data_IF_155902514074
#
_entry.id   IF_155902514074
#
_cell.length_a   1.000
_cell.length_b   1.000
_cell.length_c   1.000
_cell.angle_alpha   90.00
_cell.angle_beta   90.00
_cell.angle_gamma   90.00
#
_symmetry.space_group_name_H-M   'P 1'
#
loop_
_entity.id
_entity.type
_entity.pdbx_description
1 polymer ?
#
# COMPACT_ATOMS: atom_id res chain seq x y z
N UNK A 1 -13.89 -19.28 1.94
CA UNK A 1 -13.76 -19.72 0.57
C UNK A 1 -12.53 -20.75 0.28
N UNK A 2 -12.53 -21.58 -0.78
CA UNK A 2 -11.45 -22.80 -0.86
C UNK A 2 -9.89 -22.19 -0.29
N UNK A 3 -9.38 -22.78 -0.53
CA UNK A 3 -7.64 -22.34 0.09
C UNK A 3 -7.44 -21.78 -0.97
N UNK A 4 -6.74 -20.85 -1.93
CA UNK A 4 -6.26 -20.25 -2.65
C UNK A 4 -4.12 -20.33 -2.55
N UNK A 5 -3.91 -20.60 -3.69
CA UNK A 5 -2.78 -20.36 -4.10
C UNK A 5 -2.21 -18.75 -4.46
N UNK A 6 -1.51 -18.11 -3.63
CA UNK A 6 -1.24 -16.67 -3.20
C UNK A 6 0.24 -16.71 -3.20
N UNK A 7 0.46 -15.73 -4.22
CA UNK A 7 2.22 -15.13 -4.25
C UNK A 7 1.97 -13.49 -4.18
N UNK A 8 2.36 -13.06 -3.14
CA UNK A 8 2.60 -11.94 -2.62
C UNK A 8 4.19 -10.88 -2.48
N UNK A 9 3.99 -10.25 -3.87
CA UNK A 9 5.37 -9.65 -3.66
C UNK A 9 5.57 -8.29 -2.69
N UNK A 10 6.43 -8.53 -2.32
CA UNK A 10 7.22 -7.53 -0.91
C UNK A 10 6.40 -7.46 0.26
N UNK A 11 6.04 -9.32 0.35
CA UNK A 11 5.47 -9.59 1.53
C UNK A 11 6.11 -9.60 2.82
N UNK A 12 7.43 -9.51 2.77
CA UNK A 12 8.03 -9.09 4.09
C UNK A 12 8.33 -7.44 4.54
N UNK A 13 7.61 -6.12 3.62
CA UNK A 13 7.25 -5.38 4.14
C UNK A 13 5.89 -5.22 4.65
N UNK A 14 5.75 -3.56 5.16
CA UNK A 14 4.69 -3.35 5.96
C UNK A 14 3.11 -4.11 5.51
N UNK A 15 2.60 -3.63 4.83
CA UNK A 15 1.96 -4.01 4.60
C UNK A 15 1.60 -5.50 3.95
N UNK A 16 2.56 -5.48 3.37
CA UNK A 16 2.67 -7.76 2.71
C UNK A 16 2.38 -8.16 3.85
N UNK A 17 3.43 -8.22 5.47
CA UNK A 17 3.66 -8.79 6.16
C UNK A 17 1.99 -9.42 7.23
N UNK A 18 1.62 -7.98 7.46
CA UNK A 18 0.42 -8.02 7.75
C UNK A 18 -1.07 -8.90 6.59
N UNK A 19 -0.62 -8.64 5.34
CA UNK A 19 -1.29 -9.66 4.15
C UNK A 19 -1.11 -11.19 4.32
N UNK A 20 0.59 -11.61 4.91
CA UNK A 20 0.41 -12.60 4.77
C UNK A 20 -0.15 -13.56 6.01
N UNK A 21 0.03 -12.92 7.16
CA UNK A 21 -0.58 -13.25 8.65
C UNK A 21 -1.78 -13.58 8.34
N UNK A 22 -2.68 -12.58 7.60
CA UNK A 22 -3.98 -12.61 7.18
C UNK A 22 -4.24 -13.67 6.63
N UNK A 23 -3.82 -14.10 5.46
CA UNK A 23 -3.90 -14.98 4.28
C UNK A 23 -3.74 -16.54 5.00
N UNK A 24 -2.43 -16.49 5.92
CA UNK A 24 -1.65 -17.36 6.60
C UNK A 24 -3.35 -18.26 7.46
N UNK A 25 -3.98 -17.44 8.66
CA UNK A 25 -4.99 -17.40 9.13
C UNK A 25 -6.24 -17.79 8.73
N UNK A 26 -6.57 -17.59 7.57
CA UNK A 26 -7.63 -18.26 6.29
C UNK A 26 -7.36 -19.34 5.58
N UNK A 27 -5.92 -19.77 6.19
CA UNK A 27 -5.58 -21.35 5.17
C UNK A 27 -5.39 -21.15 4.09
N UNK A 28 -4.94 -20.25 3.70
CA UNK A 28 -4.16 -20.01 1.69
C UNK A 28 -3.17 -20.82 1.87
N UNK A 29 -2.42 -21.20 1.05
CA UNK A 29 -0.78 -21.52 0.21
C UNK A 29 -0.75 -20.13 -0.19
N UNK A 30 0.40 -19.40 0.59
CA UNK A 30 1.07 -18.40 0.33
C UNK A 30 2.85 -18.33 -0.11
N UNK A 31 2.89 -17.64 -1.26
CA UNK A 31 4.46 -17.90 -1.26
C UNK A 31 4.75 -16.32 -1.50
N UNK A 32 6.20 -16.26 -0.63
CA UNK A 32 6.26 -14.85 -0.55
C UNK A 32 7.76 -14.75 -1.38
N UNK A 33 7.60 -13.20 -2.12
CA UNK A 33 8.65 -12.97 -3.20
C UNK A 33 9.11 -11.80 -2.27
N UNK A 34 10.34 -11.23 -2.05
CA UNK A 34 10.92 -10.29 -1.27
C UNK A 34 12.28 -10.27 -1.60
N UNK A 35 12.96 -8.79 -2.30
CA UNK A 35 14.44 -9.07 -2.23
C UNK A 35 14.85 -8.58 -0.79
N UNK A 36 14.19 -7.84 0.35
CA UNK A 36 14.68 -7.37 1.48
C UNK A 36 15.30 -5.99 1.14
N UNK A 37 15.23 -5.53 0.47
CA UNK A 37 15.71 -4.03 0.17
C UNK A 37 14.87 -3.12 1.08
N UNK A 38 13.66 -3.11 1.21
CA UNK A 38 13.03 -1.96 2.32
C UNK A 38 12.01 -3.25 3.07
N UNK A 39 12.33 -4.44 3.40
CA UNK A 39 11.20 -5.65 4.13
C UNK A 39 12.16 -6.45 5.34
N UNK A 40 11.88 -6.97 6.02
CA UNK A 40 12.37 -7.68 6.98
C UNK A 40 11.62 -8.80 7.26
N UNK A 41 12.61 -10.04 7.21
CA UNK A 41 12.45 -11.52 8.06
C UNK A 41 11.70 -11.36 9.02
N UNK A 42 11.95 -10.70 9.85
CA UNK A 42 11.21 -10.56 11.26
C UNK A 42 10.06 -10.65 11.00
N UNK A 43 9.60 -9.54 10.45
CA UNK A 43 8.16 -9.42 9.84
C UNK A 43 7.29 -10.69 9.30
N UNK A 44 8.00 -11.82 9.32
CA UNK A 44 7.59 -12.46 8.80
C UNK A 44 7.61 -13.75 9.96
N UNK A 45 7.99 -13.66 10.77
CA UNK A 45 8.37 -14.65 11.83
C UNK A 45 7.27 -15.72 12.16
N UNK A 46 6.05 -14.90 12.38
CA UNK A 46 4.79 -15.89 12.65
C UNK A 46 4.33 -16.48 11.83
N UNK A 47 4.10 -16.14 10.75
CA UNK A 47 3.72 -16.94 9.06
C UNK A 47 4.89 -18.25 9.37
N UNK A 48 6.34 -17.76 8.97
CA UNK A 48 7.28 -18.95 8.91
C UNK A 48 7.00 -20.45 9.22
N UNK A 49 6.41 -19.66 10.99
CA UNK A 49 6.30 -21.38 11.92
C UNK A 49 5.08 -21.37 11.91
N UNK A 50 4.22 -21.21 11.42
CA UNK A 50 2.97 -21.83 10.92
C UNK A 50 3.31 -22.84 9.53
N UNK A 51 2.09 -23.81 9.77
CA UNK A 51 2.46 -25.22 9.07
C UNK A 51 2.65 -24.66 7.43
N UNK A 52 3.04 -25.82 6.48
CA UNK A 52 4.18 -25.87 5.76
C UNK A 52 3.37 -25.34 4.61
N UNK A 53 2.01 -24.60 4.29
CA UNK A 53 1.30 -23.92 3.38
C UNK A 53 2.46 -22.61 3.24
N UNK A 54 3.33 -21.73 3.57
CA UNK A 54 4.20 -20.99 3.85
C UNK A 54 5.60 -21.02 3.30
N UNK A 55 5.96 -20.35 1.95
CA UNK A 55 6.99 -20.35 1.10
C UNK A 55 7.97 -18.98 0.84
N UNK A 56 8.81 -18.86 1.59
CA UNK A 56 9.79 -17.42 1.00
C UNK A 56 10.60 -17.74 0.04
N UNK A 57 10.59 -16.43 -0.65
CA UNK A 57 11.84 -16.72 -2.28
C UNK A 57 12.68 -15.00 -1.83
N UNK A 58 14.12 -15.31 -1.61
CA UNK A 58 14.56 -13.74 -1.39
C UNK A 58 14.91 -13.38 -3.33
N UNK A 59 14.00 -12.85 -4.35
CA UNK A 59 14.38 -12.55 -4.97
C UNK A 59 13.81 -11.55 -5.54
N UNK A 60 14.26 -10.36 -6.57
CA UNK A 60 13.47 -9.35 -6.92
C UNK A 60 12.83 -9.64 -8.13
N UNK A 61 10.95 -8.99 -8.37
CA UNK A 61 9.94 -9.47 -9.18
C UNK A 61 10.62 -8.65 -10.85
N UNK A 62 11.75 -8.59 -10.46
CA UNK A 62 13.11 -8.13 -11.82
C UNK A 62 13.82 -9.24 -12.09
N UNK A 63 14.11 -9.96 -11.27
CA UNK A 63 14.72 -10.87 -12.07
C UNK A 63 14.22 -12.27 -12.58
N UNK A 64 14.88 -12.94 -13.48
CA UNK A 64 14.55 -13.78 -14.83
C UNK A 64 14.04 -15.23 -13.57
N UNK A 65 14.40 -15.39 -12.42
CA UNK A 65 13.98 -16.37 -11.27
C UNK A 65 12.64 -16.48 -11.32
N UNK A 66 11.81 -14.80 -11.29
CA UNK A 66 10.74 -14.69 -10.68
C UNK A 66 9.74 -15.29 -11.90
N UNK A 67 9.98 -14.78 -13.33
CA UNK A 67 9.03 -15.69 -14.18
C UNK A 67 8.66 -17.04 -13.63
N UNK A 68 9.96 -17.90 -14.20
CA UNK A 68 10.25 -19.26 -13.58
C UNK A 68 9.32 -19.56 -12.39
N UNK A 69 9.52 -18.80 -11.42
CA UNK A 69 8.92 -19.47 -10.02
C UNK A 69 6.97 -19.64 -10.20
N UNK A 70 6.82 -18.36 -10.87
CA UNK A 70 5.78 -17.86 -11.06
C UNK A 70 5.14 -19.09 -12.39
N UNK A 71 5.56 -19.52 -13.13
CA UNK A 71 5.24 -20.75 -13.55
C UNK A 71 5.19 -22.15 -12.86
N UNK A 72 6.44 -22.00 -12.17
CA UNK A 72 6.58 -23.70 -11.75
C UNK A 72 5.40 -24.10 -10.27
N UNK A 73 5.13 -22.16 -9.51
CA UNK A 73 3.80 -22.36 -8.58
C UNK A 73 2.73 -22.27 -8.64
N UNK A 74 2.65 -22.27 -10.15
CA UNK A 74 0.91 -22.15 -10.77
C UNK A 74 0.37 -20.87 -9.87
N UNK A 75 0.16 -19.68 -8.95
CA UNK A 75 -0.50 -18.85 -8.05
C UNK A 75 -1.86 -18.82 -9.04
N UNK A 76 -2.56 -19.16 -7.87
CA UNK A 76 -4.04 -18.39 -8.48
C UNK A 76 -4.19 -16.60 -8.27
N UNK A 77 -3.80 -16.05 -7.50
CA UNK A 77 -3.78 -14.75 -7.54
C UNK A 77 -1.95 -14.48 -7.41
N UNK A 78 -1.67 -12.82 -8.00
CA UNK A 78 -0.26 -12.68 -7.76
C UNK A 78 -0.93 -10.89 -6.81
N UNK A 79 -0.34 -10.53 -5.33
CA UNK A 79 -0.36 -9.48 -4.85
C UNK A 79 0.50 -8.73 -4.94
N UNK A 80 0.63 -7.47 -6.09
CA UNK A 80 1.93 -6.87 -6.03
C UNK A 80 2.47 -5.58 -4.90
N UNK A 81 2.73 -5.70 -3.93
CA UNK A 81 3.04 -4.29 -2.79
C UNK A 81 4.98 -3.99 -2.97
N UNK A 82 5.21 -4.24 -4.28
CA UNK A 82 6.93 -4.26 -4.35
C UNK A 82 6.98 -3.24 -5.03
N UNK A 83 5.98 -1.89 -5.66
CA UNK A 83 6.10 -0.87 -6.43
C UNK A 83 5.49 0.38 -5.45
N UNK A 84 6.00 1.53 -6.17
CA UNK A 84 6.13 2.96 -5.71
C UNK A 84 5.95 3.25 -3.96
N UNK A 85 6.83 2.59 -3.37
CA UNK A 85 6.98 2.52 -1.84
C UNK A 85 7.70 3.88 -1.65
N UNK A 86 7.69 4.23 -0.42
CA UNK A 86 8.20 5.25 0.15
C UNK A 86 9.93 5.73 -0.29
N UNK A 87 10.81 4.02 -0.19
CA UNK A 87 12.14 4.17 -0.68
C UNK A 87 11.73 4.53 -2.54
N UNK A 88 11.29 4.40 -3.39
CA UNK A 88 11.34 4.73 -4.78
C UNK A 88 10.31 6.11 -4.83
N UNK A 89 10.21 7.03 -3.93
CA UNK A 89 9.96 8.46 -4.16
C UNK A 89 10.75 9.28 -4.63
N UNK A 90 11.39 8.70 -5.59
CA UNK A 90 12.30 9.20 -6.49
C UNK A 90 12.52 8.56 -8.38
N UNK A 91 12.72 9.36 -9.40
CA UNK A 91 12.39 9.01 -10.48
C UNK A 91 12.70 7.84 -10.95
N UNK A 92 13.98 7.58 -10.75
CA UNK A 92 14.63 5.77 -10.93
C UNK A 92 13.81 5.21 -10.22
N UNK A 93 13.29 5.07 -8.40
CA UNK A 93 12.61 4.18 -8.23
C UNK A 93 11.28 4.30 -8.43
N UNK A 94 10.58 5.23 -9.14
CA UNK A 94 8.88 5.00 -9.83
C UNK A 94 9.63 4.34 -11.25
N UNK A 95 10.50 4.74 -12.46
CA UNK A 95 11.20 3.79 -13.18
C UNK A 95 11.05 2.18 -12.87
N UNK A 96 11.99 1.99 -11.70
CA UNK A 96 12.13 0.58 -11.28
C UNK A 96 10.84 0.16 -10.78
N UNK A 97 9.53 0.51 -10.37
CA UNK A 97 8.51 0.37 -10.14
C UNK A 97 7.79 0.12 -11.16
N UNK A 98 7.57 0.92 -12.78
CA UNK A 98 6.88 0.83 -13.45
C UNK A 98 7.47 -0.73 -14.39
N UNK A 99 8.81 -0.96 -14.54
CA UNK A 99 9.66 -1.86 -14.77
C UNK A 99 8.68 -3.18 -13.94
N UNK A 100 9.08 -3.25 -12.54
CA UNK A 100 8.71 -3.96 -11.74
C UNK A 100 6.88 -4.50 -12.21
N UNK A 101 6.15 -3.49 -12.19
CA UNK A 101 4.49 -3.88 -12.52
C UNK A 101 4.82 -4.75 -13.88
N UNK A 102 5.24 -4.41 -14.68
CA UNK A 102 5.23 -5.06 -16.46
C UNK A 102 5.82 -6.05 -15.88
N UNK A 103 7.15 -6.52 -15.19
CA UNK A 103 7.58 -7.69 -14.70
C UNK A 103 6.38 -8.87 -14.17
N UNK A 104 5.82 -8.20 -13.08
CA UNK A 104 4.86 -8.85 -12.79
C UNK A 104 3.12 -9.33 -13.17
N UNK A 105 2.95 -8.59 -14.76
CA UNK A 105 1.84 -8.97 -15.14
C UNK A 105 2.13 -10.05 -16.27
N UNK A 106 3.57 -9.42 -17.15
CA UNK A 106 4.22 -10.85 -17.93
C UNK A 106 4.11 -12.12 -17.52
N UNK A 107 4.53 -12.12 -16.17
CA UNK A 107 4.85 -13.56 -15.22
C UNK A 107 3.46 -13.85 -15.28
N UNK A 108 2.18 -13.41 -14.15
CA UNK A 108 1.66 -13.42 -14.52
C UNK A 108 0.76 -14.67 -15.97
N UNK A 109 1.13 -13.44 -16.86
CA UNK A 109 0.19 -13.63 -18.55
C UNK A 109 1.05 -15.20 -18.46
N UNK A 110 1.92 -15.47 -18.46
CA UNK A 110 3.18 -16.75 -18.78
C UNK A 110 2.51 -17.86 -18.27
N UNK A 111 2.26 -17.74 -16.77
CA UNK A 111 1.88 -18.56 -15.45
C UNK A 111 0.91 -19.13 -15.77
N UNK A 112 -0.46 -18.45 -16.25
CA UNK A 112 -1.68 -18.30 -16.58
C UNK A 112 -2.50 -18.01 -15.27
N UNK A 113 -1.65 -16.65 -14.34
CA UNK A 113 -2.32 -16.22 -13.21
C UNK A 113 -3.61 -15.91 -13.31
N UNK A 114 -4.88 -16.02 -12.72
CA UNK A 114 -6.08 -15.28 -13.02
C UNK A 114 -6.18 -14.12 -12.97
N UNK A 115 -5.42 -13.73 -11.55
CA UNK A 115 -5.96 -12.21 -11.31
C UNK A 115 -4.27 -11.56 -10.30
N UNK A 116 -4.17 -10.08 -11.27
CA UNK A 116 -3.21 -9.14 -10.11
C UNK A 116 -3.75 -8.31 -9.40
N UNK A 117 -3.40 -8.19 -8.14
CA UNK A 117 -4.05 -7.10 -7.85
C UNK A 117 -2.79 -6.74 -6.99
N UNK A 118 -2.79 -4.72 -7.65
CA UNK A 118 -1.50 -3.90 -7.10
C UNK A 118 -2.42 -2.53 -6.28
N UNK A 119 -1.54 -2.53 -5.47
CA UNK A 119 -1.61 -1.57 -4.26
C UNK A 119 -0.40 -0.32 -5.22
N UNK A 120 -1.39 0.91 -5.45
CA UNK A 120 -0.71 2.24 -5.69
C UNK A 120 -0.66 3.53 -5.17
N UNK A 121 0.15 4.15 -4.40
CA UNK A 121 -0.40 5.41 -3.74
C UNK A 121 -0.85 6.17 -4.40
N UNK A 122 -2.41 6.81 -3.57
CA UNK A 122 -3.15 7.30 -4.13
C UNK A 122 -2.94 8.95 -4.77
N UNK A 123 -1.96 9.53 -3.84
CA UNK A 123 -1.20 10.75 -4.46
C UNK A 123 -0.72 10.70 -5.98
N UNK A 124 0.04 9.52 -5.77
CA UNK A 124 0.97 9.35 -7.31
C UNK A 124 -0.37 9.01 -8.13
N UNK A 125 -1.19 8.47 -8.13
CA UNK A 125 -2.23 8.18 -9.16
C UNK A 125 -3.16 9.51 -9.16
N UNK A 126 -3.65 10.62 -8.38
CA UNK A 126 -4.59 12.07 -8.24
C UNK A 126 -3.82 12.80 -8.52
N UNK A 127 -2.42 12.96 -7.79
CA UNK A 127 -1.73 14.23 -7.64
C UNK A 127 -2.32 14.99 -6.47
N UNK A 128 -1.81 16.59 -6.88
CA UNK A 128 -2.99 18.02 -6.10
C UNK A 128 -4.20 17.63 -6.81
N UNK A 129 -5.31 17.81 -5.56
CA UNK A 129 -6.21 18.14 -6.04
C UNK A 129 -7.06 19.40 -5.51
N UNK A 130 -7.92 19.91 -6.36
CA UNK A 130 -8.80 21.64 -5.24
C UNK A 130 -9.67 20.71 -4.21
N UNK A 131 -9.87 21.71 -3.39
CA UNK A 131 -10.30 21.46 -2.38
C UNK A 131 -12.01 20.95 -2.85
N UNK A 132 -12.74 21.55 -3.75
CA UNK A 132 -14.17 21.34 -4.20
C UNK A 132 -13.99 19.93 -4.52
N UNK A 133 -12.97 19.23 -5.30
CA UNK A 133 -12.76 17.67 -5.58
C UNK A 133 -12.54 16.90 -4.52
N UNK A 134 -12.41 17.32 -3.53
CA UNK A 134 -12.49 16.46 -2.21
C UNK A 134 -14.23 15.50 -1.89
N UNK A 135 -14.05 14.48 -1.32
CA UNK A 135 -12.84 13.56 -1.33
C UNK A 135 -12.77 12.90 -2.84
N UNK A 136 -11.39 12.62 -3.26
CA UNK A 136 -11.57 12.41 -4.96
C UNK A 136 -12.01 10.85 -5.15
N UNK A 137 -12.76 10.97 -6.04
CA UNK A 137 -13.24 9.95 -6.48
C UNK A 137 -12.51 9.35 -7.66
N UNK A 138 -12.28 7.97 -8.04
CA UNK A 138 -11.49 7.60 -8.81
C UNK A 138 -11.91 7.71 -10.52
N UNK A 139 -10.44 7.99 -11.64
CA UNK A 139 -11.29 8.42 -12.78
C UNK A 139 -10.90 9.96 -12.69
N UNK A 140 -10.53 10.53 -11.25
CA UNK A 140 -10.26 12.31 -11.31
C UNK A 140 -9.21 12.19 -12.12
N UNK A 141 -8.73 12.68 -12.72
CA UNK A 141 -7.06 12.64 -13.56
C UNK A 141 -7.06 14.44 -13.25
N UNK A 142 -5.81 14.79 -12.56
CA UNK A 142 -5.41 16.14 -12.55
C UNK A 142 -4.17 15.98 -13.78
N UNK A 143 -3.47 17.11 -13.63
CA UNK A 143 -2.18 17.42 -14.51
C UNK A 143 -1.10 16.95 -13.28
N UNK A 144 -0.08 16.10 -14.20
CA UNK A 144 1.01 15.37 -13.33
C UNK A 144 1.98 16.80 -13.35
N UNK A 145 2.31 16.28 -11.61
CA UNK A 145 3.15 17.82 -11.81
C UNK A 145 4.82 16.90 -11.46
N UNK A 146 4.74 15.79 -11.62
CA UNK A 146 5.81 15.20 -11.23
C UNK A 146 6.00 13.62 -12.42
N UNK A 147 7.42 13.39 -12.17
CA UNK A 147 7.84 12.01 -13.07
C UNK A 147 7.32 11.06 -12.47
N UNK A 148 7.14 10.71 -11.06
CA UNK A 148 6.56 9.93 -10.33
C UNK A 148 5.25 9.35 -10.17
N UNK A 149 4.48 10.67 -10.50
CA UNK A 149 3.18 10.63 -11.11
C UNK A 149 2.75 10.02 -12.45
N UNK A 150 3.03 10.42 -13.28
CA UNK A 150 3.46 9.61 -14.85
C UNK A 150 3.30 8.12 -14.62
N UNK A 151 4.38 8.13 -14.36
CA UNK A 151 5.04 6.47 -14.12
C UNK A 151 4.15 5.94 -13.42
N UNK A 152 3.27 6.00 -12.34
CA UNK A 152 2.63 5.80 -11.20
C UNK A 152 1.40 5.10 -12.56
N UNK A 153 0.37 6.12 -12.79
CA UNK A 153 -0.54 6.40 -14.17
C UNK A 153 -0.15 5.57 -14.83
N UNK A 154 1.12 5.34 -15.78
CA UNK A 154 1.18 4.32 -16.47
C UNK A 154 1.14 2.79 -15.90
N UNK A 155 1.38 2.44 -15.14
CA UNK A 155 1.49 1.67 -14.30
C UNK A 155 -0.18 0.84 -14.46
N UNK A 156 -0.56 2.04 -13.58
CA UNK A 156 -2.12 1.47 -13.08
C UNK A 156 -2.87 1.18 -15.09
N UNK A 157 -2.46 2.15 -15.85
CA UNK A 157 -3.01 1.59 -17.27
C UNK A 157 -2.32 0.06 -17.71
N UNK A 158 -0.88 -0.01 -17.30
CA UNK A 158 -0.69 -1.29 -18.04
C UNK A 158 -1.35 -2.51 -17.64
N UNK A 159 -2.33 -2.41 -16.47
CA UNK A 159 -3.25 -3.50 -15.85
C UNK A 159 -4.25 -3.73 -17.25
N UNK A 160 -4.46 -2.69 -17.34
CA UNK A 160 -5.94 -2.62 -18.61
C UNK A 160 -5.55 -2.87 -20.18
N UNK A 161 -4.12 -3.00 -20.43
CA UNK A 161 -3.86 -3.05 -21.63
C UNK A 161 -3.20 -5.01 -21.40
N UNK A 162 -2.75 -5.44 -20.39
CA UNK A 162 -3.08 -6.69 -19.98
C UNK A 162 -4.00 -7.65 -20.48
N UNK A 163 -4.98 -7.18 -19.47
CA UNK A 163 -6.25 -7.81 -19.33
C UNK A 163 -7.08 -7.48 -20.84
N UNK A 164 -7.16 -6.50 -21.59
CA UNK A 164 -7.64 -6.64 -23.04
C UNK A 164 -7.14 -7.56 -24.12
N UNK A 165 -5.68 -7.32 -23.76
CA UNK A 165 -4.72 -7.96 -25.09
C UNK A 165 -4.68 -9.40 -24.22
N UNK A 166 -4.31 -9.77 -23.06
CA UNK A 166 -4.27 -11.32 -22.86
C UNK A 166 -5.03 -11.81 -21.69
N UNK A 167 -5.91 -11.23 -21.28
CA UNK A 167 -7.34 -12.02 -20.25
C UNK A 167 -6.66 -11.71 -19.19
N UNK A 168 -5.32 -11.33 -18.44
CA UNK A 168 -5.04 -10.78 -17.31
C UNK A 168 -6.05 -10.21 -16.23
N UNK A 169 -6.93 -10.66 -15.76
CA UNK A 169 -7.72 -9.90 -14.85
C UNK A 169 -7.00 -9.29 -13.25
N UNK A 170 -7.41 -8.06 -13.23
CA UNK A 170 -6.66 -7.47 -12.43
C UNK A 170 -7.68 -6.64 -11.09
N UNK A 171 -7.18 -6.21 -10.06
CA UNK A 171 -7.57 -4.89 -9.39
C UNK A 171 -6.18 -3.70 -9.19
N UNK A 172 -6.52 -2.48 -9.50
CA UNK A 172 -5.18 -1.55 -8.81
C UNK A 172 -6.25 -1.28 -7.36
N UNK A 173 -5.87 -1.13 -6.78
CA UNK A 173 -6.16 -0.33 -5.13
C UNK A 173 -5.47 0.84 -5.27
N UNK A 174 -5.85 2.05 -5.04
CA UNK A 174 -5.27 3.47 -5.00
C UNK A 174 -5.60 3.87 -3.43
N UNK A 175 -4.31 3.77 -2.87
CA UNK A 175 -3.99 3.09 -1.41
C UNK A 175 -3.79 4.73 -0.60
N UNK A 176 -4.35 5.40 0.24
CA UNK A 176 -4.55 6.14 0.95
C UNK A 176 -3.23 6.29 2.01
N UNK A 177 -3.19 6.72 3.12
CA UNK A 177 -2.23 7.26 3.98
C UNK A 177 -2.11 5.54 5.38
N UNK A 178 -2.00 4.49 5.00
CA UNK A 178 -1.97 3.46 5.04
C UNK A 178 -0.87 3.51 6.59
N UNK A 179 -1.37 3.32 7.97
CA UNK A 179 -0.87 3.14 8.78
C UNK A 179 -1.16 1.98 9.82
N UNK A 180 0.10 1.34 11.03
CA UNK A 180 0.25 0.29 11.40
C UNK A 180 1.84 0.46 12.30
N UNK A 181 1.33 -1.40 12.62
CA UNK A 181 2.24 -1.43 13.23
C UNK A 181 3.70 -2.01 12.28
N UNK A 182 4.40 -2.73 12.40
CA UNK A 182 5.53 -3.00 11.65
C UNK A 182 6.04 -1.50 10.71
N UNK A 183 5.57 -0.52 10.35
CA UNK A 183 5.46 0.17 9.44
C UNK A 183 7.01 1.23 9.85
N UNK A 184 7.89 1.75 9.14
CA UNK A 184 9.41 2.26 9.53
C UNK A 184 9.37 3.55 9.40
N UNK A 185 9.88 4.01 10.43
CA UNK A 185 9.66 5.89 10.70
C UNK A 185 10.04 6.47 9.84
N UNK A 186 10.84 6.42 8.78
CA UNK A 186 11.01 6.87 7.86
C UNK A 186 9.71 7.19 6.40
N UNK A 187 8.94 5.84 6.91
CA UNK A 187 8.06 5.37 5.48
C UNK A 187 6.92 6.17 5.66
N UNK A 188 6.00 6.70 6.91
CA UNK A 188 4.94 7.53 7.29
C UNK A 188 5.23 8.33 8.25
N UNK A 189 4.40 9.98 8.27
CA UNK A 189 4.19 10.32 9.49
C UNK A 189 3.64 9.70 10.95
N UNK A 190 2.87 8.86 10.86
CA UNK A 190 2.53 8.02 11.91
C UNK A 190 2.92 7.49 12.72
N UNK A 191 4.24 6.69 11.85
CA UNK A 191 4.93 5.63 12.52
C UNK A 191 6.52 7.11 12.90
N UNK A 192 6.58 7.82 11.91
CA UNK A 192 7.52 8.86 12.65
C UNK A 192 7.45 9.86 13.88
N UNK A 193 5.92 9.50 14.22
CA UNK A 193 5.47 10.59 15.20
C UNK A 193 5.13 9.40 16.06
N UNK A 194 5.02 7.64 15.81
CA UNK A 194 5.31 7.61 17.21
C UNK A 194 7.06 7.20 17.75
N UNK A 195 8.09 7.21 16.78
CA UNK A 195 9.23 6.78 16.89
C UNK A 195 9.57 8.02 18.09
N UNK A 196 9.06 9.32 17.63
CA UNK A 196 9.35 10.40 18.45
C UNK A 196 8.55 10.45 19.44
N UNK A 197 7.72 10.13 20.21
CA UNK A 197 7.09 9.62 21.38
C UNK A 197 7.69 9.03 21.99
N UNK A 198 8.09 7.51 21.55
CA UNK A 198 8.55 6.38 22.24
C UNK A 198 9.93 7.10 22.37
N UNK A 199 10.71 7.79 21.87
CA UNK A 199 12.36 8.45 22.18
C UNK A 199 11.75 9.63 22.86
N UNK A 200 10.86 10.20 23.63
CA UNK A 200 10.75 11.45 24.08
C UNK A 200 11.44 12.84 22.89
N UNK A 201 11.39 12.45 21.80
CA UNK A 201 11.85 13.69 21.01
C UNK A 201 10.91 14.89 20.06
N UNK A 202 11.07 15.53 19.99
CA UNK A 202 10.25 16.83 19.20
C UNK A 202 10.28 15.96 18.10
N UNK A 203 8.85 15.47 17.11
CA UNK A 203 8.80 15.19 16.11
C UNK A 203 9.21 16.43 14.94
N UNK A 204 9.11 15.90 13.82
CA UNK A 204 9.69 17.13 12.76
C UNK A 204 8.49 17.00 12.20
N UNK A 205 8.07 18.36 11.95
CA UNK A 205 6.51 18.98 10.87
C UNK A 205 6.92 19.55 9.61
N UNK A 206 7.33 19.07 8.65
CA UNK A 206 7.60 19.97 7.20
C UNK A 206 6.66 20.77 6.69
N UNK A 207 7.09 22.08 6.41
CA UNK A 207 5.64 22.77 6.50
C UNK A 207 5.04 23.76 7.94
N UNK A 208 3.52 23.90 7.32
CA UNK A 208 2.62 24.24 8.05
C UNK A 208 2.17 23.03 9.38
N UNK A 209 2.22 22.29 8.94
CA UNK A 209 1.47 21.14 9.70
C UNK A 209 0.20 21.08 9.44
N UNK A 210 -0.48 22.09 8.32
CA UNK A 210 -1.49 22.13 7.98
C UNK A 210 -1.96 20.98 6.43
N UNK A 211 -1.25 20.75 6.43
CA UNK A 211 -1.87 19.59 4.92
C UNK A 211 -2.38 18.58 5.36
N UNK A 212 -3.63 18.29 4.60
CA UNK A 212 -4.54 16.72 5.24
C UNK A 212 -4.05 15.62 4.41
N UNK A 213 -4.18 15.06 5.43
CA UNK A 213 -4.44 13.38 4.71
C UNK A 213 -5.51 12.46 4.95
N UNK A 214 -5.65 11.31 4.41
CA UNK A 214 -6.76 10.43 4.74
C UNK A 214 -5.93 9.70 5.05
N UNK A 215 -6.07 8.59 6.62
CA UNK A 215 -5.42 7.94 7.04
C UNK A 215 -6.11 6.68 7.17
N UNK A 216 -5.88 5.69 7.02
CA UNK A 216 -6.31 4.18 7.30
C UNK A 216 -5.84 3.13 7.51
N UNK A 217 -6.30 2.05 8.97
CA UNK A 217 -5.24 1.48 9.30
C UNK A 217 -5.07 0.17 8.71
N UNK A 218 -3.63 -0.34 9.08
CA UNK A 218 -3.60 -1.55 8.29
C UNK A 218 -4.17 -2.53 8.07
N UNK A 219 -5.02 -3.54 8.99
CA UNK A 219 -6.17 -3.72 9.02
C UNK A 219 -7.47 -3.86 8.21
N UNK A 220 -8.14 -2.55 8.31
CA UNK A 220 -8.96 -1.86 6.84
C UNK A 220 -8.58 -2.41 5.62
N UNK A 221 -6.99 -1.87 5.65
CA UNK A 221 -6.41 -2.07 3.84
C UNK A 221 -6.08 -3.36 3.23
N UNK A 222 -5.80 -3.82 4.51
CA UNK A 222 -5.84 -5.81 4.40
C UNK A 222 -6.80 -6.39 3.61
N UNK A 223 -7.98 -5.93 4.81
CA UNK A 223 -9.05 -6.35 4.30
C UNK A 223 -9.83 -5.83 2.64
N UNK A 224 -9.15 -4.74 2.63
CA UNK A 224 -9.58 -4.25 1.17
C UNK A 224 -8.77 -5.35 0.18
N UNK A 225 -7.64 -5.67 0.22
CA UNK A 225 -7.05 -6.30 -0.23
C UNK A 225 -7.80 -7.80 -0.49
N UNK A 226 -8.26 -8.31 0.57
CA UNK A 226 -8.68 -10.20 0.59
C UNK A 226 -9.52 -9.91 -0.55
N UNK A 227 -10.67 -8.81 0.17
CA UNK A 227 -11.78 -8.52 -0.94
C UNK A 227 -12.04 -8.68 -2.65
N UNK A 228 -10.41 -8.45 -2.75
CA UNK A 228 -10.55 -7.92 -4.25
C UNK A 228 -9.84 -8.88 -5.01
N UNK A 229 -9.83 -10.34 -4.32
CA UNK A 229 -9.36 -11.23 -4.62
C UNK A 229 -10.69 -11.86 -6.16
N UNK A 230 -11.82 -11.63 -5.49
CA UNK A 230 -12.96 -12.53 -6.50
C UNK A 230 -13.89 -11.29 -6.64
N UNK A 231 -13.46 -9.64 -6.31
CA UNK A 231 -14.30 -8.79 -6.94
C UNK A 231 -13.52 -7.83 -7.66
N UNK A 232 -14.07 -6.61 -8.09
CA UNK A 232 -13.48 -5.48 -8.73
C UNK A 232 -12.55 -5.48 -9.69
N UNK A 233 -12.85 -6.31 -10.31
CA UNK A 233 -11.71 -6.65 -11.72
C UNK A 233 -12.39 -5.89 -12.91
N UNK A 234 -11.20 -5.10 -13.38
CA UNK A 234 -10.78 -4.44 -14.56
C UNK A 234 -10.83 -2.89 -13.79
N UNK A 235 -10.96 -2.67 -12.83
CA UNK A 235 -10.86 -1.57 -11.88
C UNK A 235 -10.26 -0.69 -11.07
N UNK A 236 -9.92 0.03 -11.10
CA UNK A 236 -8.86 1.04 -10.04
C UNK A 236 -10.09 1.36 -8.79
N UNK A 237 -9.79 1.24 -7.43
CA UNK A 237 -10.59 1.19 -6.43
C UNK A 237 -9.39 2.17 -5.32
N UNK A 238 -10.58 3.33 -4.89
CA UNK A 238 -9.62 3.80 -3.83
C UNK A 238 -10.26 3.11 -2.22
N UNK A 239 -9.01 3.25 -1.88
CA UNK A 239 -8.76 2.39 -0.50
C UNK A 239 -8.60 4.02 0.30
N UNK A 240 -9.38 4.56 1.07
CA UNK A 240 -9.68 5.68 2.17
C UNK A 240 -10.76 5.86 2.53
N UNK A 241 -10.72 6.58 3.77
CA UNK A 241 -12.32 6.62 4.77
C UNK A 241 -12.48 8.04 4.27
N UNK A 242 -12.45 8.79 3.19
CA UNK A 242 -12.71 9.81 2.91
C UNK A 242 -12.76 11.09 4.16
N UNK A 243 -11.64 11.30 4.83
CA UNK A 243 -11.64 11.79 6.03
C UNK A 243 -10.30 13.24 6.14
N UNK A 244 -10.30 13.78 5.75
CA UNK A 244 -9.05 14.70 5.80
C UNK A 244 -8.97 15.56 6.59
N UNK A 245 -7.29 14.69 7.32
CA UNK A 245 -6.84 15.05 8.95
C UNK A 245 -5.43 15.79 8.64
N UNK A 246 -5.28 16.97 9.19
CA UNK A 246 -4.37 18.04 9.20
C UNK A 246 -3.08 17.13 10.09
N UNK A 247 -1.75 17.38 9.98
CA UNK A 247 -0.90 17.07 10.31
C UNK A 247 -0.74 17.23 11.70
N UNK A 248 -1.01 18.64 12.04
CA UNK A 248 -1.39 19.07 13.18
C UNK A 248 -2.40 18.02 13.81
N UNK A 249 -3.68 18.51 14.06
CA UNK A 249 -4.42 17.31 14.37
C UNK A 249 -4.35 15.99 14.67
N UNK A 250 -3.65 15.25 13.75
CA UNK A 250 -2.82 13.71 14.39
C UNK A 250 -1.80 13.92 14.80
N UNK A 251 -1.10 14.43 15.20
CA UNK A 251 -0.25 15.27 16.16
C UNK A 251 -0.64 15.39 17.83
N UNK A 252 -1.81 16.48 17.76
CA UNK A 252 -2.91 16.56 18.50
C UNK A 252 -3.57 15.00 19.23
N UNK A 253 -4.18 14.19 18.05
CA UNK A 253 -4.55 12.79 18.74
C UNK A 253 -3.97 11.86 18.73
N UNK A 254 -2.56 12.28 18.81
CA UNK A 254 -1.65 11.06 19.07
C UNK A 254 -0.72 11.27 20.34
N UNK A 255 -1.52 12.65 21.44
CA UNK A 255 -1.34 13.16 22.70
C UNK A 255 0.07 13.55 22.81
N UNK A 256 0.34 14.75 21.68
CA UNK A 256 1.47 15.68 21.73
C UNK A 256 1.41 16.45 22.70
N UNK A 257 -0.08 17.10 23.20
CA UNK A 257 -0.20 18.14 24.38
C UNK A 257 1.17 18.20 25.37
N UNK A 258 1.26 16.55 25.94
CA UNK A 258 2.23 16.17 26.72
C UNK A 258 3.60 15.52 26.34
N UNK A 259 4.11 16.16 25.45
CA UNK A 259 5.80 15.62 24.45
C UNK A 259 5.96 17.01 24.00
N UNK A 260 7.55 16.77 23.75
CA UNK A 260 8.06 18.20 23.53
C UNK A 260 7.36 18.85 21.43
N UNK A 261 6.89 20.28 22.16
CA UNK A 261 6.12 20.69 20.79
C UNK A 261 7.00 20.43 19.07
N UNK A 262 6.44 19.95 18.02
CA UNK A 262 7.16 19.91 16.66
C UNK A 262 8.19 21.11 16.21
N UNK A 263 8.79 20.40 15.87
CA UNK A 263 10.22 21.29 15.12
C UNK A 263 9.66 21.18 13.88
N UNK A 264 9.29 22.99 13.20
CA UNK A 264 8.82 23.24 11.58
C UNK A 264 10.14 23.09 10.53
N UNK A 265 10.28 22.60 10.02
CA UNK A 265 10.86 22.20 9.03
C UNK A 265 10.89 22.43 7.86
N UNK A 266 11.40 23.03 6.51
CA UNK A 266 10.69 23.14 5.43
C UNK A 266 9.95 22.63 4.66
N UNK A 267 9.17 23.44 4.19
CA UNK A 267 8.10 22.01 3.23
C UNK A 267 8.95 21.35 2.21
N UNK A 268 8.47 19.87 2.02
CA UNK A 268 8.80 19.16 1.12
C UNK A 268 8.84 19.52 -0.23
N UNK A 269 8.94 19.58 -1.38
CA UNK A 269 8.96 19.83 -2.33
C UNK A 269 7.92 19.07 -3.17
N UNK A 270 6.57 19.43 -3.71
CA UNK A 270 6.14 18.79 -4.53
C UNK A 270 4.79 17.94 -3.19
N UNK A 271 5.32 18.29 -1.96
CA UNK A 271 4.68 17.55 -0.88
C UNK A 271 2.78 18.03 -1.21
N UNK A 272 1.68 17.06 -1.18
CA UNK A 272 0.43 17.83 -1.74
C UNK A 272 -0.40 18.23 -0.79
N UNK A 273 -0.86 19.14 -0.73
CA UNK A 273 -1.82 20.19 0.28
C UNK A 273 -2.53 19.22 1.27
N UNK A 274 -3.50 18.92 0.50
CA UNK A 274 -4.57 17.62 0.53
C UNK A 274 -4.38 16.61 -0.16
N UNK A 275 -5.06 15.43 0.72
CA UNK A 275 -5.78 14.16 0.17
C UNK A 275 -7.04 13.68 1.02
N UNK A 276 -7.55 13.36 -0.07
CA UNK A 276 -8.65 12.24 0.85
C UNK A 276 -9.52 11.55 -0.24
N UNK A 277 -9.68 9.95 -0.35
CA UNK A 277 -10.28 9.57 -1.37
C UNK A 277 -11.45 9.31 -0.85
N UNK A 278 -12.53 9.42 -1.96
CA UNK A 278 -14.06 8.54 -1.69
C UNK A 278 -14.11 7.27 -1.49
N UNK A 279 -14.82 6.64 -0.48
CA UNK A 279 -15.35 5.26 -0.26
C UNK A 279 -15.82 4.57 -1.09
N UNK A 280 -16.74 5.13 -1.80
CA UNK A 280 -18.17 5.00 -2.59
C UNK A 280 -18.02 3.50 -3.57
N UNK A 281 -16.62 4.03 -3.86
CA UNK A 281 -16.64 2.18 -5.40
C UNK A 281 -16.20 1.06 -4.10
N UNK A 282 -15.25 1.38 -3.82
CA UNK A 282 -15.12 0.39 -3.00
C UNK A 282 -16.27 -0.04 -1.93
N UNK A 283 -17.11 0.48 -1.35
CA UNK A 283 -18.14 -0.03 -1.15
C UNK A 283 -18.93 -0.71 -1.89
N UNK A 284 -19.27 0.05 -2.83
CA UNK A 284 -20.11 -0.63 -3.70
C UNK A 284 -19.46 -2.28 -4.78
N UNK A 285 -17.89 -1.99 -5.18
CA UNK A 285 -17.50 -3.21 -5.85
C UNK A 285 -16.92 -4.35 -5.12
N UNK A 286 -16.21 -3.84 -4.02
CA UNK A 286 -15.44 -4.41 -2.64
C UNK A 286 -16.35 -4.86 -1.94
N UNK A 287 -17.62 -4.29 -1.39
CA UNK A 287 -18.51 -3.94 -0.24
C UNK A 287 -17.73 -3.74 0.71
N UNK A 288 -17.11 -3.25 1.06
CA UNK A 288 -15.74 -2.93 1.91
C UNK A 288 -15.91 -1.46 2.33
N UNK A 289 -15.55 -0.95 3.45
CA UNK A 289 -15.47 0.48 4.53
C UNK A 289 -14.97 0.47 4.97
N UNK A 290 -13.81 0.96 5.44
CA UNK A 290 -13.52 1.04 6.39
C UNK A 290 -14.18 1.04 8.01
N UNK A 291 -13.47 0.23 8.97
CA UNK A 291 -14.20 -0.06 9.88
C UNK A 291 -13.67 0.48 11.36
N UNK A 292 -11.79 0.66 11.15
CA UNK A 292 -11.10 1.45 12.31
C UNK A 292 -11.53 3.20 11.94
N UNK A 293 -11.91 3.48 12.82
CA UNK A 293 -11.17 5.02 13.49
C UNK A 293 -9.87 5.49 13.70
N UNK A 294 -9.54 6.41 12.95
CA UNK A 294 -8.15 7.18 13.02
C UNK A 294 -8.14 6.79 14.76
N UNK A 295 -8.92 7.31 15.58
CA UNK A 295 -8.21 7.34 17.30
C UNK A 295 -8.17 6.11 17.82
N UNK A 296 -9.35 4.91 17.40
CA UNK A 296 -8.86 3.76 17.62
C UNK A 296 -7.65 3.00 17.41
N UNK A 297 -7.34 3.10 16.00
CA UNK A 297 -6.45 2.46 15.54
C UNK A 297 -4.52 3.79 15.75
N UNK A 298 -4.85 4.77 16.62
CA UNK A 298 -3.61 5.10 16.79
C UNK A 298 -3.61 4.70 18.09
N UNK A 299 -4.49 4.26 19.08
CA UNK A 299 -4.43 3.74 20.34
C UNK A 299 -3.90 2.47 20.11
N UNK A 300 -4.05 1.62 19.32
CA UNK A 300 -3.12 0.31 19.19
C UNK A 300 -2.04 0.36 19.29
N UNK A 301 -1.21 1.65 18.74
CA UNK A 301 0.24 1.66 18.63
C UNK A 301 0.55 1.93 19.93
N UNK A 302 -0.01 2.66 20.58
CA UNK A 302 0.60 2.93 22.06
C UNK A 302 0.83 1.98 22.79
N UNK A 303 -0.17 0.69 23.03
CA UNK A 303 -0.16 -0.44 23.57
C UNK A 303 1.10 -1.26 23.17
N UNK A 304 1.61 -1.41 21.96
CA UNK A 304 2.23 -2.83 21.38
C UNK A 304 4.06 -2.12 21.43
N UNK A 305 4.59 -1.05 22.51
CA UNK A 305 5.66 -0.72 23.05
C UNK A 305 5.91 -0.93 23.99
#
# INVERSE_FOLDING_TARGET
MAPLKILVCGGAGFIGSHLVDRLMAEQHDVDVVDDLSTGSLSNLFESRNASGRFKFQNISVQSPEFAELVSLRRPDIIVNLSVFTPSHSHLSGAATSLAATIAVLEAARLGGVSKVVTAIPAGLLYGECAARDLPIKEGHLNDSRTSEEVLARAAADMHTVYRDRHGVEFTVLAMSNIYGSRQRASDGVVAAFCDALEHGKAPIVHGSGKQTRDFVFIDDSVDAIVRSFDRAGGLVVNVGTGVATSINDLWSLMGGVSSPSPRSATARPHDLARLSLSPVRARIQLGWSPFTTLADGLSTLRHAG
#
